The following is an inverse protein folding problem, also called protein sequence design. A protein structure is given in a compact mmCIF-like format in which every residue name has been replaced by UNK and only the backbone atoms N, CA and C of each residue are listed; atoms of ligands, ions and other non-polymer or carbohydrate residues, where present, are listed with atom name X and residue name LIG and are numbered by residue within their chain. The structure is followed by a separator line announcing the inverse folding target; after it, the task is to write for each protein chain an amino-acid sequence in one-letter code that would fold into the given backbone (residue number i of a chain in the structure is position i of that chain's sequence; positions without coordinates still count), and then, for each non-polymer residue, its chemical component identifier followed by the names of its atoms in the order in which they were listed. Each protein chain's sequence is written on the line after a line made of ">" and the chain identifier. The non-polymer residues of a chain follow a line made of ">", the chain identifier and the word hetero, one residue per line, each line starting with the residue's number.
data_IF_873970983905
#
_entry.id   IF_873970983905
#
_cell.length_a   1.000
_cell.length_b   1.000
_cell.length_c   1.000
_cell.angle_alpha   90.00
_cell.angle_beta   90.00
_cell.angle_gamma   90.00
#
_symmetry.space_group_name_H-M   'P 1'
#
loop_
_entity.id
_entity.type
_entity.pdbx_description
1 polymer ?
#
# COMPACT_ATOMS: atom_id res chain seq x y z
N UNK A 1 7.15 12.99 -26.55
CA UNK A 1 5.84 13.87 -25.74
C UNK A 1 6.04 13.17 -24.23
N UNK A 2 6.72 14.05 -23.53
CA UNK A 2 7.02 13.76 -21.65
C UNK A 2 5.49 13.42 -20.96
N UNK A 3 5.13 12.28 -20.64
CA UNK A 3 3.64 11.99 -20.21
C UNK A 3 3.78 13.08 -18.44
N UNK A 4 3.53 14.45 -18.14
CA UNK A 4 3.49 14.75 -16.96
C UNK A 4 2.55 14.23 -16.50
N UNK A 5 2.77 13.56 -15.08
CA UNK A 5 1.33 12.96 -14.15
C UNK A 5 0.62 14.36 -13.88
N UNK A 6 -0.69 13.46 -14.16
CA UNK A 6 -1.91 14.33 -14.00
C UNK A 6 -2.66 14.06 -12.65
N UNK A 7 -2.72 15.05 -12.07
CA UNK A 7 -3.27 15.21 -10.80
C UNK A 7 -4.78 14.55 -11.05
N UNK A 8 -5.41 13.31 -10.08
CA UNK A 8 -6.77 12.86 -10.43
C UNK A 8 -7.51 14.44 -9.73
N UNK A 9 -8.42 14.93 -10.18
CA UNK A 9 -9.83 15.32 -9.80
C UNK A 9 -10.78 14.45 -9.09
N UNK A 10 -11.34 14.32 -8.62
CA UNK A 10 -12.75 13.88 -7.95
C UNK A 10 -13.81 14.79 -8.99
N UNK A 11 -14.96 14.02 -9.90
CA UNK A 11 -16.04 14.46 -10.09
C UNK A 11 -16.78 15.31 -8.96
N UNK A 12 -17.02 16.12 -8.83
CA UNK A 12 -17.91 16.70 -7.77
C UNK A 12 -16.87 17.89 -6.90
N UNK A 13 -15.77 17.77 -7.11
CA UNK A 13 -14.91 18.02 -6.03
C UNK A 13 -15.12 20.00 -5.55
N UNK A 14 -14.67 20.99 -4.86
CA UNK A 14 -15.29 22.25 -5.03
C UNK A 14 -14.58 23.30 -6.08
N UNK A 15 -15.47 24.02 -6.62
CA UNK A 15 -14.79 24.38 -7.82
C UNK A 15 -13.52 25.03 -7.66
N UNK A 16 -13.19 25.89 -6.82
CA UNK A 16 -11.88 26.68 -5.48
C UNK A 16 -10.91 25.47 -5.13
N UNK A 17 -11.20 24.71 -4.78
CA UNK A 17 -10.04 23.80 -4.43
C UNK A 17 -10.00 22.79 -5.68
N UNK A 18 -10.73 22.72 -6.94
CA UNK A 18 -10.10 22.04 -7.88
C UNK A 18 -9.40 22.52 -9.26
N UNK A 19 -9.36 23.87 -8.99
CA UNK A 19 -9.32 25.35 -9.93
C UNK A 19 -7.60 25.40 -9.23
N UNK A 20 -7.32 25.31 -7.65
CA UNK A 20 -6.15 25.50 -7.18
C UNK A 20 -5.17 24.46 -7.69
N UNK A 21 -5.96 23.31 -7.85
CA UNK A 21 -5.03 21.76 -8.02
C UNK A 21 -4.70 21.95 -9.96
N UNK A 22 -5.62 22.45 -10.58
CA UNK A 22 -4.85 22.56 -12.05
C UNK A 22 -4.11 23.64 -11.85
N UNK A 23 -4.26 25.04 -11.49
CA UNK A 23 -2.48 25.91 -10.92
C UNK A 23 -1.88 25.05 -10.71
N UNK A 24 -1.86 24.22 -9.60
CA UNK A 24 -0.40 23.19 -9.01
C UNK A 24 -0.01 22.69 -10.04
N UNK A 25 -0.48 22.00 -10.60
CA UNK A 25 -0.01 21.25 -11.49
C UNK A 25 0.43 21.72 -12.91
N UNK A 26 0.31 22.97 -13.47
CA UNK A 26 0.87 23.67 -14.47
C UNK A 26 1.86 24.06 -13.82
N UNK A 27 2.06 24.44 -12.71
CA UNK A 27 3.66 24.86 -11.72
C UNK A 27 4.32 24.00 -11.20
N UNK A 28 3.78 22.95 -11.50
CA UNK A 28 4.07 22.12 -10.43
C UNK A 28 5.73 21.16 -11.17
N UNK A 29 5.94 21.44 -12.34
CA UNK A 29 6.96 20.62 -13.00
C UNK A 29 8.33 20.77 -12.05
N UNK A 30 8.68 21.82 -11.68
CA UNK A 30 10.14 22.20 -11.14
C UNK A 30 10.15 22.30 -9.96
N UNK A 31 8.74 22.14 -9.07
CA UNK A 31 9.10 21.69 -7.55
C UNK A 31 8.92 20.45 -7.23
N UNK A 32 9.68 19.79 -5.65
CA UNK A 32 9.54 18.41 -5.57
C UNK A 32 9.87 18.22 -4.35
N UNK A 33 9.64 17.33 -3.61
CA UNK A 33 9.71 17.45 -1.50
C UNK A 33 11.58 17.29 -1.56
N UNK A 34 12.26 17.03 -2.62
CA UNK A 34 13.06 16.85 -2.38
C UNK A 34 14.53 18.11 -3.16
N UNK A 35 13.61 19.17 -3.64
CA UNK A 35 14.27 20.32 -4.16
C UNK A 35 14.83 21.56 -3.06
N UNK A 36 15.46 22.21 -3.05
CA UNK A 36 15.97 23.19 -1.81
C UNK A 36 15.13 24.23 -2.62
N UNK A 37 15.72 24.02 -4.13
CA UNK A 37 15.18 25.69 -4.32
C UNK A 37 13.38 25.97 -4.75
N UNK A 38 12.90 24.64 -5.23
CA UNK A 38 11.52 24.42 -5.48
C UNK A 38 10.92 23.18 -4.57
N UNK A 39 10.87 23.94 -3.08
CA UNK A 39 10.20 23.20 -2.12
C UNK A 39 8.92 22.61 -2.56
N UNK A 40 8.27 21.44 -2.45
CA UNK A 40 7.01 21.18 -2.93
C UNK A 40 5.85 21.71 -2.02
N UNK A 41 6.09 21.84 -1.15
CA UNK A 41 5.50 22.24 0.30
C UNK A 41 4.96 23.73 -0.16
N UNK A 42 6.15 24.13 -0.55
CA UNK A 42 6.29 25.84 -0.78
C UNK A 42 4.93 26.18 -2.09
N UNK A 43 4.73 25.31 -2.95
CA UNK A 43 3.95 25.55 -4.06
C UNK A 43 2.76 25.34 -3.13
N UNK A 44 1.99 24.00 -2.52
CA UNK A 44 1.18 23.93 -1.58
C UNK A 44 0.61 24.76 -0.87
N UNK A 45 1.88 24.99 -0.27
CA UNK A 45 1.21 26.71 0.75
C UNK A 45 0.99 27.50 0.14
N UNK A 46 1.65 28.30 -1.38
CA UNK A 46 1.00 29.41 -2.05
C UNK A 46 -0.36 28.76 -2.99
N UNK A 47 -0.38 27.63 -3.18
CA UNK A 47 -1.84 27.09 -4.02
C UNK A 47 -3.08 26.87 -3.25
N UNK A 48 -2.28 26.03 -2.31
CA UNK A 48 -3.72 25.22 -1.92
C UNK A 48 -4.45 25.20 -0.67
N UNK A 49 -3.48 26.14 0.15
CA UNK A 49 -3.55 26.72 1.72
C UNK A 49 -4.60 27.28 1.62
N UNK A 50 -4.80 28.63 0.47
CA UNK A 50 -5.68 29.56 0.48
C UNK A 50 -7.00 29.09 0.24
N UNK A 51 -6.83 28.22 -0.77
CA UNK A 51 -8.14 27.34 -1.51
C UNK A 51 -9.01 26.33 -0.28
N UNK A 52 -8.21 25.53 0.06
CA UNK A 52 -8.63 24.72 1.19
C UNK A 52 -8.98 25.84 2.38
N UNK A 53 -8.54 26.76 3.09
CA UNK A 53 -9.30 27.89 4.02
C UNK A 53 -10.68 28.38 3.65
N UNK A 54 -10.57 28.80 2.44
CA UNK A 54 -11.81 29.61 1.71
C UNK A 54 -12.78 29.18 1.97
N UNK A 55 -12.04 27.20 1.10
CA UNK A 55 -13.67 26.34 1.31
C UNK A 55 -13.82 25.70 2.73
N UNK A 56 -13.48 25.32 3.56
CA UNK A 56 -13.46 25.42 4.91
C UNK A 56 -13.96 26.31 5.71
N UNK A 57 -13.95 27.20 5.48
CA UNK A 57 -14.59 28.83 5.49
C UNK A 57 -16.30 28.82 5.32
N UNK A 58 -17.03 28.23 4.12
CA UNK A 58 -17.92 27.92 3.72
C UNK A 58 -18.74 27.08 4.35
N UNK A 59 -17.92 25.90 5.08
CA UNK A 59 -18.94 24.64 5.76
C UNK A 59 -19.28 24.83 6.76
N UNK A 60 -19.96 24.34 7.74
CA UNK A 60 -20.42 24.21 8.85
C UNK A 60 -19.23 23.46 9.93
N UNK A 61 -19.25 24.06 11.15
CA UNK A 61 -17.70 24.13 12.14
C UNK A 61 -17.72 22.46 12.59
N UNK A 62 -18.43 21.57 12.22
CA UNK A 62 -18.56 20.05 12.26
C UNK A 62 -17.75 18.97 10.85
N UNK A 63 -17.81 19.92 9.78
CA UNK A 63 -16.48 19.34 9.13
C UNK A 63 -15.16 19.49 9.34
N UNK A 64 -14.93 20.38 10.11
CA UNK A 64 -13.18 20.64 10.68
C UNK A 64 -12.53 19.80 11.02
N UNK A 65 -13.09 18.74 11.83
CA UNK A 65 -12.34 17.79 12.40
C UNK A 65 -12.02 16.54 11.59
N UNK A 66 -12.21 16.77 10.50
CA UNK A 66 -11.92 15.87 8.94
C UNK A 66 -11.21 16.47 7.89
N UNK A 67 -10.62 17.81 8.24
CA UNK A 67 -9.90 18.00 7.34
C UNK A 67 -8.35 18.34 7.99
N UNK A 68 -7.01 18.00 8.10
CA UNK A 68 -5.74 18.20 8.29
C UNK A 68 -5.69 19.46 8.71
N UNK A 69 -5.43 20.26 9.92
CA UNK A 69 -5.45 21.63 10.55
C UNK A 69 -6.33 22.23 10.23
N UNK A 70 -7.73 21.88 9.96
CA UNK A 70 -9.17 22.80 9.71
C UNK A 70 -9.22 22.82 11.78
N UNK A 71 -9.67 23.90 12.11
CA UNK A 71 -10.27 23.87 13.16
C UNK A 71 -8.98 24.20 14.50
N UNK A 72 -7.94 23.86 13.32
CA UNK A 72 -6.80 24.27 15.13
C UNK A 72 -5.58 25.53 14.76
N UNK A 73 -5.98 26.33 13.23
CA UNK A 73 -5.54 27.71 13.24
C UNK A 73 -4.10 27.28 12.15
N UNK A 74 -3.70 25.94 11.73
CA UNK A 74 -3.11 24.82 11.74
C UNK A 74 -3.09 24.83 10.06
N UNK A 75 -2.33 25.17 9.41
CA UNK A 75 -2.96 25.27 7.46
C UNK A 75 -1.87 23.67 7.05
N UNK A 76 -2.49 23.79 5.85
CA UNK A 76 -2.40 22.08 5.32
C UNK A 76 -1.24 22.02 5.03
N UNK A 77 -0.91 22.82 4.58
CA UNK A 77 1.33 22.92 4.20
C UNK A 77 2.08 22.66 5.61
N UNK A 78 1.49 23.04 6.56
CA UNK A 78 2.51 23.00 7.72
C UNK A 78 1.57 22.42 8.63
N UNK A 79 0.74 21.41 8.44
CA UNK A 79 0.67 19.86 8.67
C UNK A 79 1.93 18.69 8.06
N UNK A 80 1.76 18.96 6.40
CA UNK A 80 2.45 18.35 5.93
C UNK A 80 4.36 18.55 6.35
N UNK A 81 4.76 19.74 6.51
CA UNK A 81 6.05 20.26 7.11
C UNK A 81 6.31 18.99 8.15
N UNK A 82 5.10 19.03 9.54
CA UNK A 82 5.25 18.77 10.48
C UNK A 82 5.44 17.09 10.45
N UNK A 83 4.56 16.17 9.80
CA UNK A 83 4.17 15.20 9.33
C UNK A 83 4.98 14.00 8.00
N UNK A 84 5.17 15.25 7.07
CA UNK A 84 5.44 14.46 5.74
C UNK A 84 4.56 14.01 5.12
N UNK A 85 5.04 14.04 3.47
CA UNK A 85 3.94 13.53 2.34
C UNK A 85 3.06 12.17 2.87
N UNK A 86 4.04 11.42 2.98
CA UNK A 86 3.33 10.22 3.18
C UNK A 86 2.73 9.83 4.27
N UNK A 87 2.96 10.20 4.97
CA UNK A 87 2.30 10.35 6.71
C UNK A 87 0.96 11.63 6.83
N UNK A 88 0.90 12.64 5.95
CA UNK A 88 0.20 13.20 5.66
C UNK A 88 -1.40 12.11 4.76
N UNK A 89 -1.02 11.50 4.12
CA UNK A 89 -1.89 10.72 2.52
C UNK A 89 -2.81 9.21 3.94
N UNK A 90 -1.76 8.89 4.64
CA UNK A 90 -2.45 8.05 5.58
C UNK A 90 -3.42 8.89 6.64
N UNK A 91 -3.26 9.93 7.30
CA UNK A 91 -4.20 11.07 7.90
C UNK A 91 -5.06 11.23 7.13
N UNK A 92 -5.29 11.81 6.18
CA UNK A 92 -5.98 12.50 5.70
C UNK A 92 -7.28 11.26 4.87
N UNK A 93 -7.12 10.15 4.55
CA UNK A 93 -8.10 8.49 4.57
C UNK A 93 -8.57 8.18 5.71
N UNK A 94 -7.91 8.86 7.25
CA UNK A 94 -8.27 7.99 8.30
C UNK A 94 -9.33 9.15 8.71
N UNK A 95 -8.71 10.31 8.55
CA UNK A 95 -10.07 11.75 8.38
C UNK A 95 -10.98 11.65 7.73
N UNK A 96 -10.98 11.21 6.55
CA UNK A 96 -12.03 10.77 5.35
C UNK A 96 -12.98 9.88 6.04
N UNK A 97 -12.34 8.84 6.24
CA UNK A 97 -13.12 7.31 6.92
C UNK A 97 -14.25 7.74 7.79
N UNK A 98 -13.90 8.74 9.10
CA UNK A 98 -13.97 9.20 10.45
C UNK A 98 -15.21 10.03 9.73
N UNK A 99 -15.26 11.05 8.96
CA UNK A 99 -16.18 11.53 8.36
C UNK A 99 -17.56 10.87 7.75
N UNK A 100 -17.19 10.12 6.83
CA UNK A 100 -18.50 8.88 6.45
C UNK A 100 -19.12 8.00 7.59
N UNK A 101 -18.15 7.79 8.50
CA UNK A 101 -18.89 7.14 9.85
C UNK A 101 -19.58 7.59 10.73
N UNK A 102 -19.31 9.05 10.82
CA UNK A 102 -19.80 10.00 11.88
C UNK A 102 -21.04 11.46 11.38
N UNK A 103 -20.80 11.66 9.96
CA UNK A 103 -20.90 12.54 9.97
C UNK A 103 -21.80 13.06 8.56
N UNK A 104 -21.75 11.58 7.50
CA UNK A 104 -21.90 11.60 6.55
C UNK A 104 -23.40 11.31 5.86
N UNK A 105 -24.52 12.22 5.57
CA UNK A 105 -26.23 12.39 4.91
C UNK A 105 -26.10 11.84 3.85
N UNK A 106 -24.90 11.66 3.32
CA UNK A 106 -25.10 11.60 1.60
C UNK A 106 -25.64 12.88 1.08
N UNK A 107 -25.73 13.82 1.35
CA UNK A 107 -26.27 15.52 0.83
C UNK A 107 -25.30 15.63 -0.37
N UNK A 108 -25.85 16.24 -1.08
CA UNK A 108 -24.86 16.95 -2.09
C UNK A 108 -23.58 17.54 -1.64
N UNK A 109 -23.87 18.33 -0.44
CA UNK A 109 -22.24 18.64 0.50
C UNK A 109 -21.91 17.75 0.63
N UNK A 110 -22.64 16.55 1.28
CA UNK A 110 -21.39 16.36 1.67
C UNK A 110 -20.48 15.23 0.69
N UNK A 111 -21.08 14.98 -0.47
CA UNK A 111 -20.91 14.37 -1.92
C UNK A 111 -19.32 15.42 -1.95
N UNK A 112 -19.36 16.52 -2.32
CA UNK A 112 -18.76 17.48 -2.69
C UNK A 112 -17.49 17.56 -1.51
N UNK A 113 -17.46 17.72 -0.40
CA UNK A 113 -17.07 16.94 0.86
C UNK A 113 -15.54 16.01 0.40
N UNK A 114 -16.18 14.90 -0.06
CA UNK A 114 -16.00 14.01 -0.18
C UNK A 114 -15.13 13.95 -1.45
N UNK A 115 -15.67 14.00 -2.02
CA UNK A 115 -14.53 14.51 -3.67
C UNK A 115 -13.89 15.68 -3.45
N UNK A 116 -14.17 16.57 -2.60
CA UNK A 116 -12.98 17.63 -2.32
C UNK A 116 -11.75 16.96 -2.10
N UNK A 117 -11.68 16.15 -0.10
CA UNK A 117 -10.83 15.51 0.05
C UNK A 117 -10.33 14.45 -0.41
N UNK A 118 -10.89 13.83 -0.97
CA UNK A 118 -10.45 12.29 -2.38
C UNK A 118 -9.29 13.50 -3.24
N UNK A 119 -9.63 14.62 -3.48
CA UNK A 119 -8.46 14.83 -4.66
C UNK A 119 -7.65 15.86 -3.80
N UNK A 120 -7.78 16.28 -2.90
CA UNK A 120 -6.38 16.64 -1.83
C UNK A 120 -5.86 15.52 -1.95
N UNK A 121 -6.26 13.77 -1.32
CA UNK A 121 -5.55 12.73 -1.09
C UNK A 121 -5.03 12.54 -2.40
N UNK A 122 -5.07 13.12 -3.48
CA UNK A 122 -4.62 12.42 -4.54
C UNK A 122 -3.53 13.36 -4.98
N UNK A 123 -3.71 14.65 -4.77
CA UNK A 123 -2.80 15.49 -4.61
C UNK A 123 -1.49 15.31 -4.12
N UNK A 124 -1.71 14.67 -2.41
CA UNK A 124 -1.23 14.43 -1.42
C UNK A 124 0.21 13.55 -2.03
N UNK A 125 -0.57 12.64 -2.61
CA UNK A 125 -0.50 11.06 -2.94
C UNK A 125 0.53 11.29 -4.27
N UNK A 126 0.66 11.94 -4.92
CA UNK A 126 1.01 12.71 -6.49
C UNK A 126 2.40 13.31 -5.97
N UNK A 127 2.09 14.08 -5.06
CA UNK A 127 3.51 14.90 -4.38
C UNK A 127 4.14 13.55 -3.92
N UNK A 128 4.04 13.17 -3.12
CA UNK A 128 4.87 12.11 -2.75
C UNK A 128 5.35 11.21 -3.64
N UNK A 129 4.65 10.58 -4.76
CA UNK A 129 5.23 9.81 -5.68
C UNK A 129 5.98 10.46 -6.51
N UNK A 130 6.13 11.98 -6.42
CA UNK A 130 6.73 12.66 -7.25
C UNK A 130 8.64 12.67 -7.28
N UNK A 131 8.96 12.18 -8.09
CA UNK A 131 10.37 11.97 -8.47
C UNK A 131 11.50 13.26 -9.00
N UNK A 132 12.49 13.89 -8.05
CA UNK A 132 13.52 15.07 -8.28
C UNK A 132 13.59 14.60 -10.18
N UNK A 133 13.89 15.71 -10.66
CA UNK A 133 14.83 15.64 -12.04
C UNK A 133 16.43 15.21 -11.70
N UNK A 134 16.65 15.37 -10.94
CA UNK A 134 18.09 14.79 -10.49
C UNK A 134 18.36 14.76 -9.37
N UNK A 135 18.37 13.65 -8.81
CA UNK A 135 18.91 12.88 -7.65
C UNK A 135 20.26 12.52 -7.17
N UNK A 136 20.97 13.05 -5.98
CA UNK A 136 22.03 12.55 -5.90
C UNK A 136 21.67 11.84 -4.26
N UNK A 137 22.19 10.35 -4.01
CA UNK A 137 22.05 9.38 -3.13
C UNK A 137 22.84 9.89 -2.04
N UNK A 138 22.25 10.77 -1.13
CA UNK A 138 23.07 11.12 -0.14
C UNK A 138 24.39 12.17 -0.47
N UNK A 139 25.46 12.03 -0.19
CA UNK A 139 26.98 12.77 -0.76
C UNK A 139 27.74 11.82 -1.49
N UNK A 140 26.95 10.78 -2.23
CA UNK A 140 27.39 9.71 -2.80
C UNK A 140 26.82 10.15 -4.74
N UNK A 141 28.23 9.72 -4.94
CA UNK A 141 28.39 9.96 -6.93
C UNK A 141 26.99 9.26 -7.38
N UNK A 142 26.38 8.51 -6.46
CA UNK A 142 25.42 7.48 -6.63
C UNK A 142 24.25 7.76 -7.63
N UNK A 143 23.64 7.31 -8.82
CA UNK A 143 22.45 7.53 -9.57
C UNK A 143 21.04 7.79 -8.63
N UNK A 144 20.64 8.50 -8.41
CA UNK A 144 19.42 8.57 -7.39
C UNK A 144 17.93 9.01 -8.50
N UNK A 145 18.21 8.79 -9.97
CA UNK A 145 17.28 8.71 -10.82
C UNK A 145 17.00 6.43 -11.18
N UNK A 146 17.71 6.35 -10.38
CA UNK A 146 17.25 4.61 -10.57
C UNK A 146 16.23 4.14 -9.89
N UNK A 147 14.94 3.19 -10.36
CA UNK A 147 14.07 3.20 -9.43
C UNK A 147 13.85 2.64 -8.56
N UNK A 148 13.25 3.63 -7.18
CA UNK A 148 13.54 3.37 -5.90
C UNK A 148 12.29 2.89 -5.20
N UNK A 149 12.49 1.68 -4.61
CA UNK A 149 11.10 1.33 -4.33
C UNK A 149 11.64 -0.03 -3.38
N UNK A 150 10.56 -0.95 -3.42
CA UNK A 150 10.71 -2.76 -2.56
C UNK A 150 11.13 -3.18 -3.76
N UNK A 151 12.00 -4.13 -2.59
CA UNK A 151 12.88 -5.63 -3.87
C UNK A 151 11.75 -6.29 -4.57
N UNK A 152 12.10 -6.93 -5.80
CA UNK A 152 11.61 -7.06 -6.65
C UNK A 152 10.67 -8.64 -5.81
N UNK A 153 11.42 -9.04 -5.44
CA UNK A 153 11.00 -10.55 -4.51
C UNK A 153 10.27 -10.54 -3.12
N UNK A 154 10.10 -9.22 -2.23
CA UNK A 154 9.55 -8.80 -1.12
C UNK A 154 8.88 -7.68 -0.79
N UNK A 155 8.73 -7.71 0.51
CA UNK A 155 8.49 -5.90 0.82
C UNK A 155 10.04 -5.38 1.92
N UNK A 156 10.98 -5.26 1.87
CA UNK A 156 12.09 -5.02 2.27
C UNK A 156 11.91 -4.07 1.19
N UNK A 157 13.12 -2.66 1.34
CA UNK A 157 13.35 -2.01 0.20
C UNK A 157 14.57 -2.72 -0.36
N UNK A 158 14.93 -1.76 -1.32
CA UNK A 158 16.27 -2.60 -2.45
C UNK A 158 17.01 -1.44 -1.72
N UNK A 159 18.29 -2.65 -1.97
CA UNK A 159 19.60 -1.42 -1.52
C UNK A 159 20.10 -0.08 -1.82
N UNK A 160 19.67 0.32 -3.12
CA UNK A 160 19.96 1.82 -3.15
C UNK A 160 18.42 2.78 -2.44
N UNK A 161 17.93 1.97 -2.26
CA UNK A 161 16.30 2.47 -1.81
C UNK A 161 16.61 2.92 0.03
N UNK A 162 17.07 1.46 0.72
CA UNK A 162 17.39 1.78 1.80
C UNK A 162 18.53 2.25 1.90
N UNK A 163 19.53 2.43 1.25
CA UNK A 163 20.96 3.99 1.34
C UNK A 163 20.46 5.23 1.19
N UNK A 164 19.12 5.03 0.30
CA UNK A 164 19.13 6.52 0.11
C UNK A 164 17.98 6.61 1.42
N UNK A 165 17.32 5.77 2.06
CA UNK A 165 16.37 6.19 3.30
C UNK A 165 17.56 6.42 4.61
N UNK A 166 18.45 6.43 4.53
CA UNK A 166 19.59 6.46 6.06
C UNK A 166 19.84 5.20 6.72
N UNK A 167 19.99 3.96 5.53
CA UNK A 167 20.52 2.80 6.62
C UNK A 167 21.80 2.43 5.62
N UNK A 168 22.85 2.42 6.90
CA UNK A 168 24.46 2.19 6.54
C UNK A 168 24.52 0.38 5.90
N UNK A 169 23.57 -0.27 5.89
CA UNK A 169 23.93 -1.39 6.64
C UNK A 169 23.99 -2.23 4.99
N UNK A 170 23.62 -1.54 3.42
CA UNK A 170 24.28 -1.99 2.16
C UNK A 170 25.52 -1.75 1.74
N UNK A 171 26.20 -1.06 2.61
CA UNK A 171 27.98 -0.86 2.59
C UNK A 171 28.26 -1.48 3.28
N UNK A 172 28.06 -1.97 4.58
CA UNK A 172 28.64 -2.81 5.89
C UNK A 172 29.98 -3.52 5.07
N UNK A 173 29.50 -4.39 4.51
CA UNK A 173 30.71 -5.54 4.22
C UNK A 173 31.19 -4.64 3.04
N UNK A 174 31.19 -3.69 2.28
CA UNK A 174 31.98 -3.13 1.28
C UNK A 174 32.85 -2.05 1.45
N UNK A 175 33.65 -2.57 2.66
CA UNK A 175 35.40 -1.02 2.72
C UNK A 175 36.00 -0.86 1.71
N UNK A 176 35.73 -1.22 0.64
CA UNK A 176 36.64 -0.99 -0.74
C UNK A 176 35.45 0.24 -2.00
N UNK A 177 34.16 0.21 -1.53
CA UNK A 177 33.42 0.59 -2.46
C UNK A 177 32.92 0.30 -3.54
N UNK A 178 33.39 -1.15 -3.50
CA UNK A 178 33.35 -1.59 -4.84
C UNK A 178 31.94 -2.52 -5.03
N UNK A 179 30.45 -2.57 -3.84
CA UNK A 179 29.13 -2.62 -4.36
C UNK A 179 28.57 -1.73 -5.10
N UNK A 180 28.03 -2.18 -6.30
CA UNK A 180 26.86 -1.37 -6.69
C UNK A 180 25.79 -1.68 -5.99
N UNK A 181 25.15 -0.56 -5.31
CA UNK A 181 23.87 -1.00 -4.76
C UNK A 181 23.05 -0.90 -5.47
N UNK A 182 21.92 -2.53 -5.43
CA UNK A 182 20.58 -2.86 -6.32
C UNK A 182 19.59 -2.02 -6.18
N UNK A 183 19.32 -1.89 -7.37
CA UNK A 183 17.82 -1.08 -7.44
C UNK A 183 16.78 -1.74 -7.13
N UNK A 184 16.96 -3.42 -7.26
CA UNK A 184 16.17 -4.25 -8.01
C UNK A 184 15.78 -4.98 -6.42
N UNK A 185 17.08 -5.59 -5.81
CA UNK A 185 17.28 -6.28 -4.38
C UNK A 185 17.39 -5.44 -3.43
N UNK A 186 17.14 -6.62 -2.13
CA UNK A 186 17.14 -6.33 -0.84
C UNK A 186 18.45 -7.04 -0.49
N UNK A 187 19.23 -7.13 0.53
CA UNK A 187 20.12 -7.41 0.97
C UNK A 187 20.33 -8.88 0.98
N UNK A 188 19.47 -9.54 1.56
CA UNK A 188 18.10 -11.14 1.22
C UNK A 188 18.40 -11.65 0.46
N UNK A 189 18.33 -10.61 -1.19
CA UNK A 189 18.13 -11.01 -2.12
C UNK A 189 19.27 -10.43 -2.86
N UNK A 190 20.36 -10.06 -2.87
CA UNK A 190 21.23 -9.46 -3.93
C UNK A 190 21.46 -11.18 -4.70
N UNK A 191 22.09 -11.00 -5.83
CA UNK A 191 22.61 -12.55 -6.62
C UNK A 191 23.92 -12.67 -6.02
N UNK A 192 24.47 -11.99 -5.98
CA UNK A 192 26.31 -12.36 -5.34
C UNK A 192 26.35 -12.02 -3.82
N UNK A 193 26.09 -12.67 -2.72
CA UNK A 193 27.37 -12.73 -1.77
C UNK A 193 28.59 -11.81 -1.57
N UNK A 194 28.58 -11.21 -0.65
CA UNK A 194 29.98 -10.02 -0.23
C UNK A 194 31.00 -11.15 -1.10
N UNK A 195 31.14 -12.84 -0.34
CA UNK A 195 32.33 -13.23 -0.63
C UNK A 195 32.27 -13.97 -2.46
N UNK A 196 31.24 -13.61 -3.22
CA UNK A 196 31.43 -13.77 -4.88
C UNK A 196 30.56 -15.13 -5.26
N UNK A 197 30.22 -16.05 -3.61
CA UNK A 197 29.06 -16.84 -3.80
C UNK A 197 27.51 -16.41 -4.27
N UNK A 198 26.86 -17.51 -5.00
CA UNK A 198 25.92 -17.00 -5.47
C UNK A 198 24.92 -17.34 -4.45
N UNK A 199 23.98 -16.07 -4.09
CA UNK A 199 22.62 -16.59 -2.95
C UNK A 199 22.02 -17.21 -3.24
N UNK A 200 21.58 -18.34 -2.29
CA UNK A 200 20.49 -19.27 -2.27
C UNK A 200 19.13 -18.78 -2.56
N UNK A 201 18.84 -17.35 -1.84
CA UNK A 201 17.22 -17.26 -1.52
C UNK A 201 16.93 -16.21 -2.91
N UNK A 202 17.74 -15.67 -3.43
CA UNK A 202 17.86 -15.20 -4.81
C UNK A 202 17.81 -16.15 -5.69
N UNK A 203 18.18 -17.11 -5.65
CA UNK A 203 18.12 -18.46 -6.60
C UNK A 203 16.57 -19.09 -6.22
N UNK A 204 15.94 -19.03 -5.29
CA UNK A 204 14.92 -19.73 -4.69
C UNK A 204 13.64 -18.79 -5.42
N UNK A 205 13.70 -17.47 -5.02
CA UNK A 205 13.21 -16.35 -5.14
C UNK A 205 12.71 -16.02 -6.79
N UNK A 206 13.61 -16.08 -7.42
CA UNK A 206 13.27 -15.98 -8.64
C UNK A 206 12.97 -17.17 -9.64
N UNK A 207 13.22 -18.60 -9.18
CA UNK A 207 12.27 -19.61 -9.65
C UNK A 207 10.73 -19.65 -9.14
N UNK A 208 10.44 -19.12 -8.24
CA UNK A 208 9.13 -18.71 -7.69
C UNK A 208 8.48 -17.13 -7.78
N UNK A 209 8.79 -16.50 -9.36
CA UNK A 209 8.67 -15.01 -8.62
C UNK A 209 6.75 -15.24 -9.38
N UNK A 210 6.44 -16.12 -10.92
CA UNK A 210 5.78 -15.96 -11.18
C UNK A 210 4.26 -16.39 -10.01
N UNK A 211 4.38 -17.19 -9.27
CA UNK A 211 3.89 -17.16 -7.97
C UNK A 211 3.67 -16.05 -7.00
N UNK A 212 4.89 -15.67 -6.93
CA UNK A 212 4.90 -14.32 -5.98
C UNK A 212 3.92 -12.91 -6.78
N UNK A 213 3.93 -12.75 -7.41
CA UNK A 213 3.63 -11.57 -8.32
C UNK A 213 1.49 -12.54 -8.32
N UNK A 214 1.64 -13.37 -8.84
CA UNK A 214 0.29 -13.80 -8.62
C UNK A 214 -0.48 -13.53 -7.13
N UNK A 215 0.16 -14.18 -6.32
CA UNK A 215 -0.08 -13.87 -4.71
C UNK A 215 -0.56 -12.49 -4.49
N UNK A 216 0.83 -12.13 -5.34
CA UNK A 216 0.51 -10.19 -4.85
C UNK A 216 -0.53 -9.60 -5.22
N UNK A 217 -0.82 -9.45 -6.82
CA UNK A 217 -2.05 -9.19 -7.43
C UNK A 217 -3.28 -9.49 -6.79
N UNK A 218 -3.40 -10.72 -6.05
CA UNK A 218 -4.42 -11.20 -5.31
C UNK A 218 -4.70 -10.52 -4.23
N UNK A 219 -4.00 -10.39 -3.68
CA UNK A 219 -3.84 -10.03 -2.03
C UNK A 219 -4.14 -7.97 -2.23
N UNK A 220 -3.37 -7.82 -3.45
CA UNK A 220 -3.59 -6.39 -3.83
C UNK A 220 -5.03 -5.73 -4.56
N UNK A 221 -5.69 -6.64 -5.01
CA UNK A 221 -6.76 -6.50 -5.58
C UNK A 221 -8.09 -6.67 -4.75
N UNK A 222 -7.95 -7.72 -3.95
CA UNK A 222 -8.81 -8.02 -2.96
C UNK A 222 -8.64 -6.95 -1.50
N UNK A 223 -7.43 -5.83 -1.43
CA UNK A 223 -7.46 -5.15 -0.60
C UNK A 223 -7.98 -3.86 -1.08
N UNK A 224 -8.07 -3.38 -2.15
CA UNK A 224 -8.17 -2.31 -2.71
C UNK A 224 -10.04 -2.04 -2.89
N UNK A 225 -10.73 -3.30 -2.69
CA UNK A 225 -11.95 -3.56 -2.51
C UNK A 225 -12.55 -4.64 -1.67
N UNK A 226 -11.98 -4.22 -0.47
CA UNK A 226 -12.61 -5.24 0.98
C UNK A 226 -14.04 -5.75 1.32
N UNK A 227 -15.06 -5.22 0.37
CA UNK A 227 -16.55 -5.67 0.53
C UNK A 227 -16.89 -7.02 -0.07
N UNK A 228 -15.86 -7.50 -0.62
CA UNK A 228 -16.68 -7.96 -2.02
C UNK A 228 -15.50 -8.95 -2.42
N UNK A 229 -15.71 -9.87 -2.72
CA UNK A 229 -14.64 -10.97 -3.38
C UNK A 229 -14.04 -10.19 -5.03
N UNK A 230 -12.57 -10.04 -5.02
CA UNK A 230 -12.25 -9.14 -5.99
C UNK A 230 -11.36 -10.23 -7.07
N UNK A 231 -10.75 -11.28 -6.28
CA UNK A 231 -9.78 -11.89 -6.86
C UNK A 231 -10.05 -12.42 -8.48
N UNK A 232 -11.39 -13.18 -9.02
CA UNK A 232 -11.67 -13.66 -10.07
C UNK A 232 -10.44 -14.30 -10.79
N UNK A 233 -10.06 -15.51 -9.53
CA UNK A 233 -9.07 -16.81 -10.18
C UNK A 233 -9.84 -17.80 -10.95
N UNK A 234 -11.17 -17.38 -11.26
CA UNK A 234 -12.30 -18.79 -11.71
C UNK A 234 -12.36 -19.85 -10.97
N UNK A 235 -11.81 -19.41 -9.46
CA UNK A 235 -12.60 -20.82 -8.36
C UNK A 235 -12.58 -20.08 -7.12
N UNK A 236 -13.93 -20.12 -7.01
CA UNK A 236 -14.98 -19.23 -6.07
C UNK A 236 -14.26 -19.47 -4.67
N UNK A 237 -13.67 -20.61 -4.53
CA UNK A 237 -12.91 -20.89 -2.84
C UNK A 237 -11.86 -20.57 -2.73
N UNK A 238 -10.89 -20.07 -3.71
CA UNK A 238 -9.97 -19.60 -3.54
C UNK A 238 -10.47 -17.85 -3.44
N UNK A 239 -11.13 -17.27 -4.30
CA UNK A 239 -11.81 -16.18 -4.03
C UNK A 239 -12.30 -15.78 -2.90
N UNK A 240 -13.01 -16.89 -2.40
CA UNK A 240 -13.69 -16.79 -1.14
C UNK A 240 -12.28 -16.30 0.32
N UNK A 241 -11.57 -17.39 0.03
CA UNK A 241 -10.66 -17.49 0.95
C UNK A 241 -9.37 -15.99 0.94
N UNK A 242 -9.20 -15.19 0.07
CA UNK A 242 -8.73 -13.95 -0.08
C UNK A 242 -9.48 -13.18 0.66
N UNK A 243 -11.04 -13.15 -0.11
CA UNK A 243 -12.04 -12.42 1.00
C UNK A 243 -11.19 -12.21 2.44
N UNK A 244 -12.16 -13.29 2.98
CA UNK A 244 -11.92 -14.18 4.46
C UNK A 244 -10.70 -13.91 5.02
N UNK A 245 -9.72 -14.04 4.41
CA UNK A 245 -7.95 -13.95 4.84
C UNK A 245 -8.23 -12.38 4.83
N UNK A 246 -8.43 -11.30 4.14
CA UNK A 246 -8.35 -10.06 4.23
C UNK A 246 -8.85 -9.19 4.90
N UNK A 247 -10.19 -9.84 4.99
CA UNK A 247 -10.56 -9.49 6.44
C UNK A 247 -10.66 -9.53 7.13
N UNK A 248 -9.56 -10.58 7.61
CA UNK A 248 -9.23 -10.89 9.01
C UNK A 248 -8.00 -10.14 9.24
N UNK A 249 -7.76 -9.68 8.31
CA UNK A 249 -5.96 -8.64 8.52
C UNK A 249 -6.73 -7.60 8.47
N UNK A 250 -5.96 -7.06 9.22
CA UNK A 250 -5.69 -5.15 9.24
C UNK A 250 -5.17 -4.44 8.10
N UNK A 251 -5.01 -5.03 7.06
CA UNK A 251 -3.74 -4.78 5.56
C UNK A 251 -4.95 -3.80 5.06
N UNK A 252 -4.14 -2.52 4.83
CA UNK A 252 -4.60 -1.31 4.21
C UNK A 252 -4.36 -1.43 2.29
N UNK A 253 -4.49 -0.86 1.53
CA UNK A 253 -4.57 -0.95 -0.23
C UNK A 253 -3.05 -0.33 -0.13
N UNK A 254 -2.33 0.69 1.03
CA UNK A 254 -1.16 1.36 1.32
C UNK A 254 0.06 0.58 1.84
N UNK A 255 -0.30 -0.62 2.47
CA UNK A 255 0.93 -1.15 3.07
C UNK A 255 1.21 -2.31 1.93
N UNK A 256 1.91 -1.36 1.31
CA UNK A 256 2.55 -2.42 0.07
C UNK A 256 3.80 -3.12 0.66
N UNK A 257 4.37 -2.86 1.79
CA UNK A 257 5.49 -3.33 2.21
C UNK A 257 4.97 -5.00 2.42
N UNK A 258 3.85 -4.70 3.27
CA UNK A 258 3.50 -5.77 4.36
C UNK A 258 2.63 -6.88 3.20
N UNK A 259 1.90 -6.14 1.98
CA UNK A 259 1.36 -7.02 1.21
C UNK A 259 2.48 -7.86 0.54
N UNK A 260 3.04 -7.61 0.61
CA UNK A 260 4.66 -7.96 -0.48
C UNK A 260 5.22 -9.12 0.30
N UNK A 261 5.43 -8.53 1.36
CA UNK A 261 5.98 -9.89 2.30
C UNK A 261 4.83 -11.35 2.52
N UNK A 262 3.73 -10.31 3.07
CA UNK A 262 2.72 -11.62 2.93
C UNK A 262 2.19 -12.63 1.86
N UNK A 263 2.81 -11.98 0.36
CA UNK A 263 2.83 -12.59 -0.62
C UNK A 263 3.92 -13.58 -0.70
N UNK A 264 5.40 -12.80 -0.14
CA UNK A 264 6.07 -13.73 -0.02
C UNK A 264 6.08 -15.17 0.72
N UNK A 265 5.49 -15.15 1.72
CA UNK A 265 5.56 -15.75 2.56
C UNK A 265 4.47 -17.00 2.21
N UNK A 266 3.03 -16.69 1.70
CA UNK A 266 2.34 -17.48 0.96
C UNK A 266 3.12 -18.66 0.29
N UNK A 267 3.86 -17.96 -0.95
CA UNK A 267 4.41 -18.61 -1.70
C UNK A 267 6.03 -19.53 -0.79
N UNK A 268 6.76 -19.30 -0.08
CA UNK A 268 7.52 -19.51 0.62
C UNK A 268 7.02 -21.01 1.46
N UNK A 269 5.95 -20.60 2.22
CA UNK A 269 4.95 -21.81 2.42
C UNK A 269 4.30 -22.98 1.84
N UNK A 270 4.58 -23.35 0.40
CA UNK A 270 4.05 -23.17 -0.58
C UNK A 270 2.51 -23.60 -0.22
N UNK A 271 1.70 -22.57 0.02
CA UNK A 271 0.20 -22.03 -0.04
C UNK A 271 0.02 -21.79 -1.14
N UNK A 272 -0.59 -23.81 -1.87
CA UNK A 272 -1.11 -23.76 -3.10
C UNK A 272 -2.60 -23.29 -2.86
N UNK A 273 -3.12 -23.15 -3.95
CA UNK A 273 -4.61 -23.05 -4.31
C UNK A 273 -5.77 -24.02 -3.89
N UNK A 274 -5.07 -25.02 -3.84
CA UNK A 274 -5.54 -26.44 -3.27
C UNK A 274 -5.47 -26.49 -2.06
N UNK A 275 -4.70 -25.90 -1.05
CA UNK A 275 -4.60 -25.55 0.10
C UNK A 275 -5.46 -24.39 0.75
N UNK A 276 -5.60 -23.19 -0.49
CA UNK A 276 -6.19 -22.46 0.19
C UNK A 276 -7.99 -23.18 0.22
N UNK A 277 -8.51 -23.90 -1.06
CA UNK A 277 -9.46 -24.70 -1.32
C UNK A 277 -9.85 -25.51 0.51
N UNK A 278 -9.05 -25.69 0.91
CA UNK A 278 -9.12 -26.51 1.77
C UNK A 278 -9.07 -26.23 3.26
N UNK A 279 -8.29 -24.55 3.29
CA UNK A 279 -8.87 -23.75 4.22
C UNK A 279 -10.10 -23.31 4.61
N UNK A 280 -10.53 -22.85 3.14
CA UNK A 280 -11.99 -22.16 2.60
C UNK A 280 -13.50 -22.96 3.57
N UNK A 281 -13.00 -24.51 2.79
CA UNK A 281 -14.06 -25.86 3.48
C UNK A 281 -13.69 -25.70 4.71
N UNK A 282 -12.73 -25.71 5.81
CA UNK A 282 -12.54 -26.14 7.10
C UNK A 282 -13.15 -24.83 8.16
N UNK A 283 -13.01 -24.14 7.13
CA UNK A 283 -14.04 -22.39 7.75
C UNK A 283 -15.06 -22.50 7.29
N UNK A 284 -15.63 -22.97 6.31
CA UNK A 284 -17.32 -23.02 6.42
C UNK A 284 -17.72 -24.31 6.77
N UNK A 285 -17.02 -24.77 8.22
CA UNK A 285 -17.16 -25.91 8.91
C UNK A 285 -17.24 -27.75 8.34
N UNK A 286 -16.72 -28.17 7.28
CA UNK A 286 -16.90 -29.33 6.78
C UNK A 286 -15.42 -29.77 7.38
N UNK A 287 -15.68 -30.85 7.99
CA UNK A 287 -14.78 -31.67 8.50
C UNK A 287 -13.68 -32.52 7.29
N UNK A 288 -12.89 -32.88 7.66
CA UNK A 288 -11.42 -33.67 6.51
C UNK A 288 -11.62 -34.60 5.83
N UNK A 289 -13.03 -35.82 6.29
CA UNK A 289 -13.65 -36.65 5.20
C UNK A 289 -14.57 -36.15 4.05
N UNK A 290 -15.44 -34.85 4.50
CA UNK A 290 -16.00 -33.59 4.10
C UNK A 290 -15.13 -32.88 2.85
N UNK A 291 -14.03 -32.83 3.09
CA UNK A 291 -13.58 -31.81 2.25
C UNK A 291 -12.60 -32.87 1.29
N UNK A 292 -12.33 -33.99 1.63
CA UNK A 292 -11.67 -35.19 0.97
C UNK A 292 -12.65 -35.44 0.46
N UNK A 293 -13.83 -35.81 0.37
CA UNK A 293 -15.23 -36.04 -0.80
C UNK A 293 -15.43 -34.71 -1.56
N UNK A 294 -15.50 -33.44 -1.05
CA UNK A 294 -16.06 -32.28 -2.07
C UNK A 294 -14.56 -32.17 -2.81
N UNK A 295 -13.46 -32.46 -2.76
CA UNK A 295 -12.47 -32.22 -3.59
C UNK A 295 -11.84 -33.45 -4.50
N UNK A 296 -12.34 -34.63 -4.29
CA UNK A 296 -11.84 -35.79 -4.52
C UNK A 296 -10.74 -36.25 -4.49
N UNK A 297 -10.32 -36.04 -3.16
CA UNK A 297 -8.93 -36.63 -2.86
C UNK A 297 -9.10 -37.42 -1.84
N UNK A 298 -7.72 -38.41 -1.09
CA UNK A 298 -7.65 -39.04 0.28
C UNK A 298 -8.12 -38.00 1.48
N UNK A 299 -8.78 -38.42 2.66
CA UNK A 299 -8.68 -37.97 4.22
C UNK A 299 -7.63 -37.44 4.31
N UNK A 300 -6.15 -38.88 3.85
CA UNK A 300 -4.80 -38.44 4.76
C UNK A 300 -4.40 -37.30 3.75
N UNK A 301 -4.91 -36.96 3.09
CA UNK A 301 -3.92 -35.71 1.96
C UNK A 301 -4.47 -34.43 2.41
N UNK A 302 -5.70 -34.88 3.09
CA UNK A 302 -6.33 -33.51 3.52
C UNK A 302 -5.24 -33.24 4.60
N UNK A 303 -5.52 -34.02 5.58
CA UNK A 303 -5.05 -33.88 6.48
C UNK A 303 -3.32 -33.48 6.73
N UNK A 304 -2.18 -34.29 6.20
CA UNK A 304 -1.12 -33.91 5.95
C UNK A 304 -0.95 -32.51 5.36
N UNK A 305 -2.06 -32.26 4.29
CA UNK A 305 -1.79 -30.64 3.61
C UNK A 305 -2.14 -29.46 4.69
N UNK A 306 -3.16 -29.63 5.71
CA UNK A 306 -3.62 -28.80 6.73
C UNK A 306 -2.47 -28.63 7.68
N UNK A 307 -2.12 -29.42 8.34
CA UNK A 307 -0.81 -29.60 8.81
C UNK A 307 0.52 -28.83 8.82
N UNK A 308 0.84 -29.04 7.39
CA UNK A 308 1.74 -28.35 6.91
C UNK A 308 1.48 -26.73 6.72
N UNK A 309 0.25 -26.32 6.64
CA UNK A 309 0.01 -24.50 6.01
C UNK A 309 0.67 -24.02 7.65
N UNK A 310 1.62 -23.20 7.60
CA UNK A 310 1.71 -22.25 9.16
C UNK A 310 0.48 -21.49 9.86
N UNK A 311 -0.05 -21.37 10.91
CA UNK A 311 -0.80 -21.08 11.94
C UNK A 311 -1.59 -19.94 11.00
N UNK A 312 -0.57 -18.43 10.60
CA UNK A 312 -0.87 -17.45 10.14
C UNK A 312 -1.61 -17.68 8.84
N UNK A 313 -2.09 -18.66 8.30
CA UNK A 313 -2.94 -18.72 7.23
C UNK A 313 -4.26 -19.50 7.00
N UNK A 314 -4.04 -19.32 8.62
CA UNK A 314 -5.66 -20.11 9.04
C UNK A 314 -6.97 -18.91 8.86
N UNK A 315 -7.93 -18.78 8.47
CA UNK A 315 -8.91 -18.02 8.69
C UNK A 315 -9.59 -18.23 10.36
N UNK A 316 -9.77 -17.23 10.65
CA UNK A 316 -10.65 -17.24 12.30
C UNK A 316 -11.76 -17.59 12.22
N UNK A 317 -12.46 -18.82 12.73
CA UNK A 317 -13.61 -19.16 13.01
C UNK A 317 -14.29 -18.16 13.63
N UNK A 318 -15.43 -17.57 13.29
CA UNK A 318 -16.65 -17.02 14.15
C UNK A 318 -16.99 -17.89 14.91
N UNK A 319 -17.21 -17.26 16.44
CA UNK A 319 -17.43 -18.51 17.38
C UNK A 319 -18.42 -18.30 17.10
N UNK A 320 -18.88 -20.00 17.12
CA UNK A 320 -20.24 -20.38 16.81
C UNK A 320 -21.55 -19.38 18.08
N UNK A 321 -22.17 -18.49 17.79
CA UNK A 321 -22.81 -18.07 18.99
C UNK A 321 -23.50 -19.02 19.34
N UNK A 322 -23.61 -18.63 20.78
CA UNK A 322 -24.74 -19.49 21.71
C UNK A 322 -25.87 -20.13 20.96
N UNK A 323 -26.15 -21.59 21.13
CA UNK A 323 -27.19 -21.87 20.94
C UNK A 323 -27.85 -21.42 22.28
N UNK A 324 -28.74 -20.20 21.75
CA UNK A 324 -29.67 -20.22 23.17
C UNK A 324 -30.80 -21.11 23.35
N UNK A 325 -30.68 -22.10 24.49
CA UNK A 325 -31.86 -23.19 24.69
C UNK A 325 -33.02 -22.86 24.72
N UNK A 326 -33.86 -22.79 24.01
CA UNK A 326 -35.53 -22.80 24.40
C UNK A 326 -35.44 -23.70 25.63
#
# INVERSE_FOLDING_TARGET
>A
MKNDPIIVIWEGCDPTVSEAIRQFQDRWRPYSASSRRYPIVRLIQELIDPAVAAYMAALPVRYSGHVPGAGTGVSFSAIIRLVGLDAMVRLQRQLLRAFVLTEDRQSARDQRFVATLESLIELVWDCACKRPAKSQVRDTRLNGERQQGFCRFCGALAELTSFAGGSDDPKADDPEEKLRLSSLYCLDHRPKLPNGAWNPSYRQARRSLAQFDLELARLSQQCAKPATPQVKSGDQLVDSYFFHYVAGQTFQPADKAELRNQARLMVDSKLSDRKKQMLMLQWSGLNQSEIARKLGIERQAVSKALASIPAMFHLSSKSRSRRQPN
#
